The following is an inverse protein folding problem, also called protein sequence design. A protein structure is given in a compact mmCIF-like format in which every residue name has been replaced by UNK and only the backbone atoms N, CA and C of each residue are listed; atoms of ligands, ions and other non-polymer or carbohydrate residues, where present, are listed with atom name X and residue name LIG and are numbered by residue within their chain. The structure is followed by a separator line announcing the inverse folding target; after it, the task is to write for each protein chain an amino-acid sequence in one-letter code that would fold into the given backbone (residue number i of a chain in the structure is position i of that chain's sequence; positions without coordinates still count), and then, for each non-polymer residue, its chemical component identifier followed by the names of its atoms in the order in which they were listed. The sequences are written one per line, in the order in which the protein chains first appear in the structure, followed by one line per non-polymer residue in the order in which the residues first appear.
data_IF_486134977871
#
_entry.id   IF_486134977871
#
_cell.length_a   1.000
_cell.length_b   1.000
_cell.length_c   1.000
_cell.angle_alpha   90.00
_cell.angle_beta   90.00
_cell.angle_gamma   90.00
#
_symmetry.space_group_name_H-M   'P 1'
#
loop_
_entity.id
_entity.type
_entity.pdbx_description
1 polymer ?
2 non-polymer ?
3 water ?
#
# COMPACT_ATOMS: atom_id res chain seq x y z
N UNK A 3 -15.84 -0.97 -29.26
CA UNK A 3 -16.23 -2.34 -29.76
C UNK A 3 -16.21 -2.43 -31.28
N UNK A 4 -17.32 -2.81 -31.91
CA UNK A 4 -18.57 -3.21 -31.23
C UNK A 4 -18.54 -4.68 -30.80
N UNK A 5 -17.56 -5.43 -31.31
CA UNK A 5 -17.31 -6.81 -30.89
C UNK A 5 -15.97 -6.89 -30.16
N UNK A 6 -15.93 -6.29 -28.96
CA UNK A 6 -14.88 -6.51 -28.00
C UNK A 6 -15.44 -7.37 -26.88
N UNK A 7 -14.57 -7.89 -26.03
CA UNK A 7 -14.99 -8.76 -24.93
C UNK A 7 -15.96 -8.03 -23.98
N UNK A 8 -16.97 -8.75 -23.52
CA UNK A 8 -17.90 -8.25 -22.52
C UNK A 8 -17.48 -8.77 -21.15
N UNK A 9 -17.56 -7.92 -20.13
CA UNK A 9 -17.27 -8.31 -18.76
C UNK A 9 -18.52 -8.92 -18.12
N UNK A 10 -18.35 -9.88 -17.23
CA UNK A 10 -19.45 -10.36 -16.41
C UNK A 10 -19.91 -9.24 -15.48
N UNK A 11 -21.15 -9.37 -14.98
CA UNK A 11 -21.70 -8.42 -14.01
C UNK A 11 -20.84 -8.35 -12.75
N UNK A 12 -20.37 -9.50 -12.28
CA UNK A 12 -19.49 -9.56 -11.11
C UNK A 12 -18.17 -8.86 -11.37
N UNK A 13 -17.58 -9.06 -12.55
CA UNK A 13 -16.32 -8.41 -12.89
C UNK A 13 -16.47 -6.89 -12.94
N UNK A 14 -17.61 -6.42 -13.43
CA UNK A 14 -17.92 -4.99 -13.41
C UNK A 14 -17.97 -4.46 -11.98
N UNK A 15 -18.59 -5.20 -11.07
CA UNK A 15 -18.66 -4.82 -9.65
C UNK A 15 -17.29 -4.82 -8.98
N UNK A 16 -16.45 -5.78 -9.36
CA UNK A 16 -15.09 -5.86 -8.83
C UNK A 16 -14.28 -4.64 -9.30
N UNK A 17 -14.49 -4.22 -10.54
CA UNK A 17 -13.83 -3.02 -11.04
C UNK A 17 -14.26 -1.78 -10.26
N UNK A 18 -15.56 -1.70 -9.94
CA UNK A 18 -16.06 -0.58 -9.13
C UNK A 18 -15.40 -0.63 -7.76
N UNK A 19 -15.32 -1.81 -7.16
CA UNK A 19 -14.69 -1.96 -5.84
C UNK A 19 -13.25 -1.50 -5.86
N UNK A 20 -12.50 -1.94 -6.87
CA UNK A 20 -11.08 -1.62 -6.92
C UNK A 20 -10.83 -0.13 -7.13
N UNK A 21 -11.80 0.55 -7.75
CA UNK A 21 -11.72 1.99 -7.93
C UNK A 21 -12.12 2.74 -6.65
N UNK A 22 -13.19 2.30 -6.01
CA UNK A 22 -13.65 2.93 -4.78
C UNK A 22 -14.48 1.94 -3.98
N UNK A 23 -13.85 1.27 -3.02
CA UNK A 23 -14.52 0.21 -2.26
C UNK A 23 -15.90 0.55 -1.71
N UNK A 24 -16.04 1.70 -1.07
CA UNK A 24 -17.33 2.06 -0.44
C UNK A 24 -18.46 2.20 -1.47
N UNK A 25 -18.12 2.63 -2.68
CA UNK A 25 -19.09 2.76 -3.77
C UNK A 25 -19.61 1.41 -4.27
N UNK A 26 -18.81 0.35 -4.10
CA UNK A 26 -19.21 -0.96 -4.60
C UNK A 26 -20.24 -1.65 -3.73
N UNK A 27 -20.25 -1.32 -2.43
CA UNK A 27 -21.11 -2.03 -1.48
C UNK A 27 -22.58 -1.88 -1.88
N UNK A 28 -23.07 -0.62 -2.01
CA UNK A 28 -24.47 -0.46 -2.41
C UNK A 28 -24.79 -0.97 -3.81
N UNK A 29 -23.78 -1.08 -4.69
CA UNK A 29 -23.97 -1.65 -6.02
C UNK A 29 -24.02 -3.19 -6.00
N UNK A 30 -23.18 -3.80 -5.17
CA UNK A 30 -23.19 -5.26 -5.00
C UNK A 30 -24.52 -5.76 -4.43
N UNK A 31 -25.11 -4.99 -3.51
CA UNK A 31 -26.41 -5.35 -2.93
C UNK A 31 -27.51 -5.19 -3.98
N UNK A 32 -27.53 -4.03 -4.62
CA UNK A 32 -28.47 -3.73 -5.73
C UNK A 32 -28.50 -4.87 -6.74
N UNK A 33 -27.33 -5.37 -7.12
CA UNK A 33 -27.21 -6.40 -8.13
C UNK A 33 -27.29 -7.84 -7.59
N UNK A 34 -27.41 -7.97 -6.26
CA UNK A 34 -27.64 -9.28 -5.63
C UNK A 34 -26.41 -10.09 -5.29
N UNK A 35 -25.23 -9.50 -5.46
CA UNK A 35 -23.97 -10.19 -5.14
C UNK A 35 -23.65 -10.14 -3.65
N UNK A 36 -24.30 -9.23 -2.94
CA UNK A 36 -24.07 -9.02 -1.52
C UNK A 36 -25.41 -8.95 -0.79
N UNK A 37 -25.55 -9.78 0.24
CA UNK A 37 -26.82 -9.89 0.98
C UNK A 37 -27.25 -8.56 1.60
N UNK A 38 -26.32 -7.93 2.29
CA UNK A 38 -26.57 -6.65 2.96
C UNK A 38 -25.23 -5.99 3.27
N UNK A 39 -25.25 -4.86 3.96
CA UNK A 39 -24.01 -4.16 4.30
C UNK A 39 -23.53 -4.43 5.73
N UNK A 40 -23.91 -5.57 6.30
CA UNK A 40 -23.43 -5.94 7.63
C UNK A 40 -21.94 -6.27 7.55
N UNK A 41 -21.20 -6.06 8.64
CA UNK A 41 -19.76 -6.34 8.62
C UNK A 41 -19.43 -7.76 8.18
N UNK A 42 -20.18 -8.74 8.67
CA UNK A 42 -19.91 -10.14 8.33
C UNK A 42 -20.17 -10.42 6.84
N UNK A 43 -21.25 -9.88 6.28
CA UNK A 43 -21.54 -10.08 4.87
C UNK A 43 -20.43 -9.51 3.99
N UNK A 44 -20.00 -8.30 4.31
CA UNK A 44 -18.95 -7.65 3.54
C UNK A 44 -17.62 -8.38 3.70
N UNK A 45 -17.24 -8.72 4.94
CA UNK A 45 -16.00 -9.47 5.19
C UNK A 45 -15.96 -10.79 4.41
N UNK A 46 -17.06 -11.54 4.42
CA UNK A 46 -17.10 -12.80 3.70
C UNK A 46 -16.90 -12.59 2.20
N UNK A 47 -17.55 -11.57 1.65
CA UNK A 47 -17.40 -11.26 0.23
C UNK A 47 -15.95 -10.90 -0.14
N UNK A 48 -15.29 -10.12 0.71
CA UNK A 48 -13.87 -9.79 0.50
C UNK A 48 -13.01 -11.05 0.40
N UNK A 49 -13.26 -12.02 1.28
CA UNK A 49 -12.45 -13.24 1.34
C UNK A 49 -12.79 -14.28 0.29
N UNK A 50 -14.04 -14.29 -0.16
CA UNK A 50 -14.52 -15.30 -1.11
C UNK A 50 -14.27 -14.91 -2.57
N UNK A 51 -14.14 -13.61 -2.83
CA UNK A 51 -14.15 -13.10 -4.20
C UNK A 51 -12.74 -12.94 -4.77
N UNK A 52 -12.48 -13.59 -5.90
CA UNK A 52 -11.19 -13.48 -6.58
C UNK A 52 -11.14 -12.20 -7.38
N UNK A 53 -9.95 -11.62 -7.52
CA UNK A 53 -9.76 -10.47 -8.39
C UNK A 53 -9.82 -9.12 -7.71
N UNK A 54 -9.98 -9.11 -6.38
CA UNK A 54 -9.94 -7.86 -5.65
C UNK A 54 -8.50 -7.42 -5.49
N UNK A 55 -8.27 -6.12 -5.65
CA UNK A 55 -6.94 -5.56 -5.48
C UNK A 55 -6.59 -5.57 -3.99
N UNK A 56 -5.49 -6.22 -3.62
CA UNK A 56 -5.16 -6.38 -2.21
C UNK A 56 -4.88 -5.06 -1.52
N UNK A 57 -4.37 -4.10 -2.26
CA UNK A 57 -4.14 -2.77 -1.69
C UNK A 57 -5.46 -2.04 -1.49
N UNK A 58 -6.39 -2.17 -2.42
CA UNK A 58 -7.71 -1.57 -2.24
C UNK A 58 -8.42 -2.20 -1.03
N UNK A 59 -8.31 -3.53 -0.89
CA UNK A 59 -8.93 -4.22 0.25
C UNK A 59 -8.29 -3.74 1.56
N UNK A 60 -6.97 -3.68 1.61
CA UNK A 60 -6.29 -3.28 2.83
C UNK A 60 -6.63 -1.86 3.23
N UNK A 61 -6.68 -0.97 2.25
CA UNK A 61 -7.01 0.43 2.52
C UNK A 61 -8.46 0.55 3.02
N UNK A 62 -9.36 -0.25 2.46
CA UNK A 62 -10.76 -0.26 2.87
C UNK A 62 -10.91 -0.76 4.30
N UNK A 63 -10.24 -1.87 4.62
CA UNK A 63 -10.29 -2.41 5.96
C UNK A 63 -9.59 -1.51 6.98
N UNK A 64 -8.64 -0.71 6.50
CA UNK A 64 -7.84 0.15 7.36
C UNK A 64 -8.42 1.52 7.63
N UNK A 65 -9.52 1.88 6.99
CA UNK A 65 -10.09 3.23 7.14
C UNK A 65 -10.36 3.51 8.62
N UNK A 66 -10.04 4.73 9.05
CA UNK A 66 -10.30 5.19 10.42
C UNK A 66 -11.74 5.68 10.55
N UNK A 67 -12.68 4.75 10.35
CA UNK A 67 -14.10 4.97 10.54
C UNK A 67 -14.62 3.72 11.23
N UNK A 68 -15.52 3.89 12.19
CA UNK A 68 -15.95 2.77 13.02
C UNK A 68 -16.61 1.63 12.23
N UNK A 69 -17.32 1.95 11.14
CA UNK A 69 -17.92 0.91 10.30
C UNK A 69 -16.85 0.07 9.60
N UNK A 70 -15.79 0.70 9.12
CA UNK A 70 -14.72 -0.03 8.46
C UNK A 70 -13.95 -0.87 9.47
N UNK A 71 -13.79 -0.31 10.68
CA UNK A 71 -13.15 -1.07 11.76
C UNK A 71 -13.96 -2.33 12.05
N UNK A 72 -15.28 -2.21 12.09
CA UNK A 72 -16.16 -3.35 12.33
C UNK A 72 -16.03 -4.42 11.23
N UNK A 73 -15.93 -3.97 9.98
CA UNK A 73 -15.74 -4.88 8.85
C UNK A 73 -14.38 -5.59 8.99
N UNK A 74 -13.35 -4.84 9.36
CA UNK A 74 -12.03 -5.43 9.55
C UNK A 74 -12.05 -6.47 10.67
N UNK A 75 -12.75 -6.18 11.76
CA UNK A 75 -12.85 -7.16 12.84
C UNK A 75 -13.53 -8.44 12.35
N UNK A 76 -14.61 -8.28 11.58
CA UNK A 76 -15.29 -9.43 10.98
C UNK A 76 -14.38 -10.20 10.03
N UNK A 77 -13.56 -9.48 9.28
CA UNK A 77 -12.63 -10.08 8.32
C UNK A 77 -11.67 -11.01 9.07
N UNK A 78 -11.06 -10.50 10.15
CA UNK A 78 -10.16 -11.30 10.96
C UNK A 78 -10.91 -12.49 11.58
N UNK A 79 -12.15 -12.27 11.98
CA UNK A 79 -12.96 -13.33 12.60
C UNK A 79 -13.24 -14.51 11.66
N UNK A 80 -13.14 -14.30 10.36
CA UNK A 80 -13.36 -15.38 9.37
C UNK A 80 -12.17 -16.35 9.28
N UNK A 81 -11.03 -15.96 9.80
CA UNK A 81 -9.84 -16.82 9.74
C UNK A 81 -9.90 -17.89 10.82
N UNK A 82 -9.45 -19.09 10.45
CA UNK A 82 -9.28 -20.16 11.41
C UNK A 82 -7.78 -20.37 11.63
N UNK A 83 -7.27 -19.86 12.74
CA UNK A 83 -5.87 -20.03 13.11
C UNK A 83 -5.65 -21.19 14.07
N UNK A 84 -6.69 -21.97 14.34
CA UNK A 84 -6.59 -23.05 15.33
C UNK A 84 -5.48 -24.05 14.95
N UNK A 85 -4.54 -24.26 15.86
CA UNK A 85 -3.45 -25.23 15.66
C UNK A 85 -2.27 -24.77 14.81
N UNK A 86 -2.34 -23.56 14.28
CA UNK A 86 -1.26 -23.02 13.45
C UNK A 86 -0.19 -22.40 14.32
N UNK A 87 1.06 -22.43 13.86
CA UNK A 87 2.09 -21.60 14.48
C UNK A 87 1.71 -20.13 14.24
N UNK A 88 2.23 -19.23 15.07
CA UNK A 88 1.95 -17.82 14.85
C UNK A 88 2.47 -17.37 13.48
N UNK A 89 3.55 -17.97 12.99
CA UNK A 89 4.05 -17.65 11.64
C UNK A 89 3.07 -18.09 10.55
N UNK A 90 2.54 -19.30 10.66
CA UNK A 90 1.59 -19.78 9.66
C UNK A 90 0.31 -18.96 9.67
N UNK A 91 -0.13 -18.56 10.86
CA UNK A 91 -1.28 -17.68 10.99
C UNK A 91 -1.02 -16.31 10.37
N UNK A 92 0.12 -15.73 10.68
CA UNK A 92 0.52 -14.45 10.10
C UNK A 92 0.63 -14.51 8.57
N UNK A 93 1.17 -15.62 8.05
CA UNK A 93 1.32 -15.77 6.60
C UNK A 93 -0.05 -15.80 5.93
N UNK A 94 -0.96 -16.59 6.48
CA UNK A 94 -2.32 -16.67 5.97
C UNK A 94 -2.99 -15.30 5.98
N UNK A 95 -2.85 -14.60 7.09
CA UNK A 95 -3.47 -13.29 7.27
C UNK A 95 -2.89 -12.22 6.34
N UNK A 96 -1.57 -12.03 6.39
CA UNK A 96 -0.94 -10.92 5.66
C UNK A 96 -0.89 -11.11 4.16
N UNK A 97 -1.06 -12.34 3.68
CA UNK A 97 -1.09 -12.59 2.23
C UNK A 97 -2.50 -12.37 1.66
N UNK A 98 -3.46 -11.99 2.51
CA UNK A 98 -4.84 -11.75 2.07
C UNK A 98 -5.22 -10.28 1.81
N UNK A 99 -4.33 -9.35 2.18
CA UNK A 99 -4.53 -7.92 1.96
C UNK A 99 -3.18 -7.22 2.12
N UNK A 100 -3.08 -5.99 1.65
CA UNK A 100 -1.89 -5.16 1.90
C UNK A 100 -2.10 -4.25 3.09
N UNK A 101 -1.22 -4.35 4.08
CA UNK A 101 -1.26 -3.45 5.23
C UNK A 101 -1.14 -2.00 4.75
N UNK A 102 -1.99 -1.11 5.30
CA UNK A 102 -1.85 0.33 5.04
C UNK A 102 -0.55 0.89 5.59
N UNK A 103 -0.32 2.16 5.31
CA UNK A 103 0.91 2.82 5.65
C UNK A 103 1.01 3.29 7.07
N UNK A 104 -0.03 3.94 7.59
CA UNK A 104 0.12 4.60 8.89
C UNK A 104 0.08 3.60 10.03
N UNK A 105 0.93 3.86 11.01
CA UNK A 105 1.12 2.94 12.11
C UNK A 105 -0.12 2.66 12.90
N UNK A 106 -0.97 3.68 13.11
CA UNK A 106 -2.16 3.46 13.93
C UNK A 106 -3.13 2.48 13.27
N UNK A 107 -3.17 2.47 11.94
CA UNK A 107 -3.99 1.51 11.20
C UNK A 107 -3.41 0.12 11.33
N UNK A 108 -2.11 0.00 11.09
CA UNK A 108 -1.44 -1.28 11.24
C UNK A 108 -1.72 -1.86 12.62
N UNK A 109 -1.60 -1.04 13.65
CA UNK A 109 -1.80 -1.50 15.02
C UNK A 109 -3.19 -2.11 15.22
N UNK A 110 -4.21 -1.52 14.59
CA UNK A 110 -5.57 -2.08 14.65
C UNK A 110 -5.63 -3.49 14.08
N UNK A 111 -5.05 -3.69 12.90
CA UNK A 111 -4.99 -5.02 12.29
C UNK A 111 -4.25 -6.02 13.19
N UNK A 112 -3.09 -5.62 13.69
CA UNK A 112 -2.22 -6.56 14.38
C UNK A 112 -2.75 -6.89 15.76
N UNK A 113 -3.43 -5.94 16.40
CA UNK A 113 -4.06 -6.24 17.69
C UNK A 113 -5.21 -7.22 17.53
N UNK A 114 -6.04 -7.03 16.50
CA UNK A 114 -7.15 -7.95 16.26
C UNK A 114 -6.62 -9.33 15.86
N UNK A 115 -5.60 -9.37 15.00
CA UNK A 115 -4.93 -10.63 14.68
C UNK A 115 -4.48 -11.35 15.95
N UNK A 116 -3.79 -10.62 16.82
CA UNK A 116 -3.24 -11.21 18.05
C UNK A 116 -4.37 -11.76 18.92
N UNK A 117 -5.44 -11.00 19.05
CA UNK A 117 -6.58 -11.44 19.86
C UNK A 117 -7.21 -12.72 19.31
N UNK A 118 -7.37 -12.78 17.99
CA UNK A 118 -7.94 -13.96 17.33
C UNK A 118 -7.00 -15.13 17.50
N UNK A 119 -5.72 -14.91 17.29
CA UNK A 119 -4.76 -16.00 17.41
C UNK A 119 -4.78 -16.60 18.80
N UNK A 120 -4.78 -15.77 19.84
CA UNK A 120 -4.76 -16.32 21.20
C UNK A 120 -6.09 -16.96 21.56
N UNK A 121 -7.19 -16.43 21.04
CA UNK A 121 -8.53 -17.00 21.32
C UNK A 121 -8.63 -18.43 20.80
N UNK A 122 -8.01 -18.67 19.66
CA UNK A 122 -8.10 -19.96 18.99
C UNK A 122 -6.97 -20.90 19.37
N UNK A 123 -5.95 -20.36 20.03
CA UNK A 123 -4.83 -21.18 20.49
C UNK A 123 -4.55 -20.90 21.95
N UNK A 124 -5.49 -21.28 22.83
CA UNK A 124 -5.29 -21.05 24.25
C UNK A 124 -4.05 -21.79 24.76
N UNK A 125 -3.33 -21.18 25.68
CA UNK A 125 -2.15 -21.81 26.26
C UNK A 125 -0.86 -21.69 25.46
N UNK A 126 -0.89 -21.11 24.25
CA UNK A 126 0.37 -20.81 23.56
C UNK A 126 1.02 -19.63 24.28
N UNK A 127 0.28 -18.52 24.33
CA UNK A 127 0.70 -17.34 25.05
C UNK A 127 -0.35 -17.02 26.11
N UNK A 128 0.10 -16.52 27.25
CA UNK A 128 -0.82 -16.11 28.31
C UNK A 128 -1.54 -14.79 27.99
N UNK A 129 -0.94 -13.96 27.15
CA UNK A 129 -1.46 -12.63 26.86
C UNK A 129 -1.43 -12.36 25.36
N UNK A 130 -2.47 -11.71 24.85
CA UNK A 130 -2.49 -11.25 23.47
C UNK A 130 -1.34 -10.27 23.16
N UNK A 131 -0.90 -9.50 24.15
CA UNK A 131 0.16 -8.50 23.95
C UNK A 131 1.44 -9.20 23.48
N UNK A 132 1.67 -10.42 23.94
CA UNK A 132 2.83 -11.20 23.51
C UNK A 132 2.74 -11.52 22.02
N UNK A 133 1.58 -11.99 21.58
CA UNK A 133 1.38 -12.29 20.17
C UNK A 133 1.45 -11.03 19.31
N UNK A 134 0.91 -9.93 19.85
CA UNK A 134 0.92 -8.63 19.19
C UNK A 134 2.34 -8.17 18.90
N UNK A 135 3.19 -8.08 19.93
CA UNK A 135 4.55 -7.59 19.71
C UNK A 135 5.39 -8.56 18.89
N UNK A 136 5.17 -9.86 19.09
CA UNK A 136 5.91 -10.86 18.35
C UNK A 136 5.61 -10.75 16.86
N UNK A 137 4.37 -10.41 16.52
CA UNK A 137 3.97 -10.28 15.12
C UNK A 137 4.78 -9.20 14.40
N UNK A 138 5.03 -8.07 15.06
CA UNK A 138 5.87 -7.02 14.46
C UNK A 138 7.31 -7.48 14.26
N UNK A 139 7.82 -8.23 15.23
CA UNK A 139 9.18 -8.74 15.12
C UNK A 139 9.29 -9.72 13.96
N UNK A 140 8.24 -10.52 13.76
CA UNK A 140 8.21 -11.48 12.67
C UNK A 140 8.10 -10.79 11.33
N UNK A 141 7.31 -9.72 11.24
CA UNK A 141 7.22 -8.94 10.00
C UNK A 141 8.58 -8.33 9.65
N UNK A 142 9.26 -7.79 10.65
CA UNK A 142 10.58 -7.19 10.43
C UNK A 142 11.61 -8.23 10.00
N UNK A 143 11.57 -9.40 10.63
CA UNK A 143 12.47 -10.49 10.30
C UNK A 143 12.24 -10.88 8.86
N UNK A 144 10.97 -11.01 8.48
CA UNK A 144 10.60 -11.41 7.13
C UNK A 144 11.17 -10.45 6.10
N UNK A 145 11.02 -9.16 6.36
CA UNK A 145 11.58 -8.12 5.51
C UNK A 145 13.10 -8.22 5.43
N UNK A 146 13.76 -8.31 6.57
CA UNK A 146 15.23 -8.29 6.59
C UNK A 146 15.85 -9.55 5.99
N UNK A 147 15.15 -10.67 6.05
CA UNK A 147 15.67 -11.90 5.44
C UNK A 147 15.43 -11.94 3.94
N UNK A 148 14.29 -11.41 3.48
CA UNK A 148 13.84 -11.64 2.11
C UNK A 148 13.71 -10.41 1.20
N UNK A 149 13.50 -9.23 1.77
CA UNK A 149 13.11 -8.05 0.97
C UNK A 149 14.11 -6.91 1.00
N UNK A 150 14.69 -6.65 2.16
CA UNK A 150 15.40 -5.40 2.42
C UNK A 150 16.59 -5.19 1.48
N UNK A 151 16.68 -3.97 0.96
CA UNK A 151 17.79 -3.53 0.13
C UNK A 151 18.77 -2.67 0.93
N UNK A 152 18.35 -2.23 2.11
CA UNK A 152 19.12 -1.25 2.90
C UNK A 152 19.62 -1.77 4.26
N UNK A 153 19.24 -2.99 4.62
CA UNK A 153 19.74 -3.62 5.84
C UNK A 153 20.29 -4.98 5.49
N UNK A 154 21.31 -5.41 6.24
CA UNK A 154 21.79 -6.79 6.19
C UNK A 154 20.76 -7.74 6.78
N UNK A 155 20.87 -9.01 6.42
CA UNK A 155 20.02 -10.04 7.00
C UNK A 155 20.12 -10.04 8.52
N UNK A 156 18.98 -10.14 9.17
CA UNK A 156 18.90 -10.23 10.62
C UNK A 156 19.33 -11.61 11.07
N UNK A 157 20.23 -11.67 12.05
CA UNK A 157 20.70 -12.94 12.58
C UNK A 157 19.68 -13.47 13.58
N UNK A 158 19.74 -14.77 13.81
CA UNK A 158 18.92 -15.37 14.87
C UNK A 158 19.19 -14.69 16.21
N UNK A 159 20.46 -14.45 16.54
CA UNK A 159 20.78 -13.77 17.80
C UNK A 159 20.03 -12.44 17.93
N UNK A 160 20.02 -11.64 16.87
CA UNK A 160 19.33 -10.36 16.89
C UNK A 160 17.82 -10.53 17.07
N UNK A 161 17.25 -11.54 16.43
CA UNK A 161 15.82 -11.84 16.56
C UNK A 161 15.47 -12.20 18.02
N UNK A 162 16.31 -13.00 18.65
CA UNK A 162 16.14 -13.32 20.08
C UNK A 162 16.19 -12.06 20.93
N UNK A 163 17.18 -11.20 20.67
CA UNK A 163 17.30 -9.95 21.44
C UNK A 163 16.06 -9.05 21.31
N UNK A 164 15.53 -8.97 20.09
CA UNK A 164 14.40 -8.12 19.79
C UNK A 164 13.12 -8.52 20.53
N UNK A 165 13.07 -9.76 21.02
CA UNK A 165 11.91 -10.26 21.73
C UNK A 165 12.15 -10.51 23.21
N UNK A 166 13.22 -9.96 23.75
CA UNK A 166 13.49 -10.11 25.18
C UNK A 166 12.30 -9.58 26.00
N UNK A 167 11.90 -10.36 26.98
CA UNK A 167 10.90 -9.96 27.96
C UNK A 167 9.45 -9.97 27.55
N UNK A 168 9.13 -10.41 26.34
CA UNK A 168 7.77 -10.22 25.81
C UNK A 168 6.72 -11.17 26.36
N UNK A 169 7.14 -12.25 27.04
CA UNK A 169 6.19 -13.20 27.61
C UNK A 169 5.86 -12.80 29.05
N UNK A 170 4.99 -11.81 29.18
CA UNK A 170 4.58 -11.29 30.49
C UNK A 170 5.78 -10.86 31.35
N UNK A 171 6.80 -10.31 30.70
CA UNK A 171 7.97 -9.78 31.41
C UNK A 171 9.12 -10.77 31.51
N UNK A 172 8.96 -11.91 30.85
CA UNK A 172 10.02 -12.92 30.77
C UNK A 172 10.34 -13.22 29.31
N UNK A 173 11.53 -13.75 29.06
CA UNK A 173 11.90 -14.19 27.72
C UNK A 173 11.10 -15.43 27.35
N UNK A 174 10.79 -15.57 26.06
CA UNK A 174 10.27 -16.81 25.51
C UNK A 174 11.42 -17.81 25.42
N UNK A 175 11.11 -19.12 25.38
CA UNK A 175 12.20 -20.08 25.24
C UNK A 175 12.94 -19.90 23.91
N UNK A 176 14.27 -19.99 23.97
CA UNK A 176 15.11 -19.84 22.79
C UNK A 176 14.69 -20.80 21.67
N UNK A 177 14.39 -22.05 22.03
CA UNK A 177 14.01 -23.05 21.04
C UNK A 177 12.72 -22.67 20.30
N UNK A 178 11.79 -22.06 21.02
CA UNK A 178 10.52 -21.63 20.44
C UNK A 178 10.75 -20.54 19.40
N UNK A 179 11.54 -19.54 19.77
CA UNK A 179 11.85 -18.44 18.86
C UNK A 179 12.69 -18.92 17.67
N UNK A 180 13.64 -19.82 17.91
CA UNK A 180 14.45 -20.36 16.81
C UNK A 180 13.55 -21.06 15.78
N UNK A 181 12.55 -21.80 16.25
CA UNK A 181 11.58 -22.44 15.38
C UNK A 181 10.88 -21.45 14.48
N UNK A 182 10.39 -20.36 15.06
CA UNK A 182 9.71 -19.34 14.26
C UNK A 182 10.65 -18.67 13.27
N UNK A 183 11.86 -18.36 13.72
CA UNK A 183 12.89 -17.81 12.84
C UNK A 183 13.06 -18.67 11.59
N UNK A 184 13.22 -19.97 11.79
CA UNK A 184 13.41 -20.88 10.67
C UNK A 184 12.18 -20.98 9.76
N UNK A 185 10.99 -20.91 10.33
CA UNK A 185 9.77 -20.89 9.52
C UNK A 185 9.77 -19.70 8.57
N UNK A 186 10.14 -18.53 9.07
CA UNK A 186 10.21 -17.34 8.25
C UNK A 186 11.34 -17.48 7.23
N UNK A 187 12.52 -17.89 7.69
CA UNK A 187 13.69 -18.02 6.81
C UNK A 187 13.42 -18.95 5.63
N UNK A 188 12.68 -20.03 5.86
CA UNK A 188 12.47 -21.04 4.83
C UNK A 188 11.32 -20.75 3.87
N UNK A 189 10.37 -19.94 4.32
CA UNK A 189 9.22 -19.55 3.49
C UNK A 189 8.76 -18.11 3.78
N UNK A 190 9.20 -17.20 2.91
CA UNK A 190 8.85 -15.78 2.99
C UNK A 190 7.35 -15.56 3.05
N UNK A 191 6.92 -14.62 3.90
CA UNK A 191 5.54 -14.16 3.89
C UNK A 191 5.39 -13.08 2.81
N UNK B 8 17.52 8.17 23.68
CA UNK B 8 16.92 9.51 23.49
C UNK B 8 16.95 9.94 22.03
N UNK B 9 15.86 10.51 21.56
CA UNK B 9 15.72 10.95 20.17
C UNK B 9 15.63 12.47 20.10
N UNK B 10 16.02 13.03 18.96
CA UNK B 10 15.87 14.47 18.73
C UNK B 10 14.40 14.81 18.64
N UNK B 11 14.07 16.08 18.84
CA UNK B 11 12.69 16.57 18.71
C UNK B 11 12.10 16.22 17.34
N UNK B 12 12.91 16.42 16.29
CA UNK B 12 12.48 16.11 14.93
C UNK B 12 12.18 14.62 14.80
N UNK B 13 13.07 13.78 15.30
CA UNK B 13 12.89 12.32 15.24
C UNK B 13 11.63 11.87 15.96
N UNK B 14 11.33 12.49 17.11
CA UNK B 14 10.09 12.23 17.82
C UNK B 14 8.88 12.60 16.96
N UNK B 15 8.94 13.77 16.30
CA UNK B 15 7.85 14.18 15.42
C UNK B 15 7.67 13.25 14.22
N UNK B 16 8.78 12.73 13.70
CA UNK B 16 8.72 11.78 12.58
C UNK B 16 8.00 10.50 13.01
N UNK B 17 8.31 10.02 14.21
CA UNK B 17 7.60 8.87 14.78
C UNK B 17 6.10 9.14 14.85
N UNK B 18 5.73 10.33 15.30
CA UNK B 18 4.33 10.71 15.40
C UNK B 18 3.71 10.68 14.00
N UNK B 19 4.40 11.25 13.01
CA UNK B 19 3.86 11.28 11.67
C UNK B 19 3.65 9.88 11.13
N UNK B 20 4.65 9.02 11.31
CA UNK B 20 4.57 7.66 10.77
C UNK B 20 3.44 6.85 11.40
N UNK B 21 3.05 7.21 12.62
CA UNK B 21 1.91 6.60 13.30
C UNK B 21 0.58 7.20 12.89
N UNK B 22 0.53 8.54 12.83
CA UNK B 22 -0.73 9.23 12.55
C UNK B 22 -0.43 10.57 11.90
N UNK B 23 -0.30 10.58 10.56
CA UNK B 23 0.12 11.78 9.84
C UNK B 23 -0.67 13.05 10.17
N UNK B 24 -2.00 12.96 10.23
CA UNK B 24 -2.83 14.16 10.44
C UNK B 24 -2.61 14.77 11.83
N UNK B 25 -2.35 13.93 12.84
CA UNK B 25 -2.06 14.43 14.19
C UNK B 25 -0.67 15.05 14.31
N UNK B 26 0.26 14.65 13.46
CA UNK B 26 1.62 15.17 13.51
C UNK B 26 1.67 16.65 13.11
N UNK B 27 0.79 17.06 12.20
CA UNK B 27 0.83 18.43 11.66
C UNK B 27 0.76 19.51 12.75
N UNK B 28 -0.25 19.46 13.63
CA UNK B 28 -0.27 20.48 14.68
C UNK B 28 0.91 20.40 15.66
N UNK B 29 1.46 19.19 15.84
CA UNK B 29 2.63 19.03 16.70
C UNK B 29 3.86 19.68 16.08
N UNK B 30 4.07 19.41 14.79
CA UNK B 30 5.13 20.07 14.04
C UNK B 30 5.04 21.58 14.09
N UNK B 31 3.82 22.11 14.00
CA UNK B 31 3.60 23.54 14.02
C UNK B 31 3.94 24.12 15.40
N UNK B 32 3.47 23.46 16.46
CA UNK B 32 3.75 23.93 17.83
C UNK B 32 5.25 24.00 18.11
N UNK B 33 6.01 23.02 17.59
CA UNK B 33 7.45 22.95 17.80
C UNK B 33 8.28 23.79 16.81
N UNK B 34 7.61 24.38 15.81
CA UNK B 34 8.26 25.29 14.88
C UNK B 34 8.90 24.66 13.65
N UNK B 35 8.78 23.33 13.50
CA UNK B 35 9.31 22.65 12.31
C UNK B 35 8.47 22.96 11.08
N UNK B 36 7.21 23.27 11.31
CA UNK B 36 6.29 23.68 10.26
C UNK B 36 5.81 25.10 10.59
N UNK B 37 5.91 25.99 9.61
CA UNK B 37 5.51 27.38 9.80
C UNK B 37 3.99 27.48 9.97
N UNK B 38 3.28 26.69 9.19
CA UNK B 38 1.83 26.69 9.20
C UNK B 38 1.34 25.42 8.52
N UNK B 39 0.02 25.28 8.36
CA UNK B 39 -0.55 24.11 7.71
C UNK B 39 -0.89 24.37 6.24
N UNK B 40 -0.22 25.32 5.60
CA UNK B 40 -0.46 25.54 4.18
C UNK B 40 0.02 24.32 3.38
N UNK B 41 -0.63 24.04 2.24
CA UNK B 41 -0.21 22.91 1.40
C UNK B 41 1.28 22.92 1.05
N UNK B 42 1.82 24.05 0.65
CA UNK B 42 3.24 24.14 0.27
C UNK B 42 4.16 23.86 1.47
N UNK B 43 3.81 24.38 2.64
CA UNK B 43 4.62 24.14 3.85
C UNK B 43 4.68 22.65 4.15
N UNK B 44 3.52 22.01 4.12
CA UNK B 44 3.45 20.58 4.44
C UNK B 44 4.15 19.75 3.38
N UNK B 45 3.86 20.02 2.10
CA UNK B 45 4.49 19.29 1.01
C UNK B 45 6.01 19.38 1.06
N UNK B 46 6.54 20.56 1.31
CA UNK B 46 7.99 20.73 1.42
C UNK B 46 8.57 19.92 2.58
N UNK B 47 7.89 19.91 3.72
CA UNK B 47 8.35 19.14 4.86
C UNK B 47 8.38 17.65 4.51
N UNK B 48 7.34 17.17 3.85
CA UNK B 48 7.27 15.76 3.46
C UNK B 48 8.47 15.36 2.59
N UNK B 49 8.84 16.23 1.65
CA UNK B 49 9.92 15.93 0.70
C UNK B 49 11.32 16.16 1.26
N UNK B 50 11.47 17.06 2.22
CA UNK B 50 12.78 17.43 2.72
C UNK B 50 13.21 16.63 3.96
N UNK B 51 12.27 15.94 4.60
CA UNK B 51 12.54 15.26 5.85
C UNK B 51 12.86 13.78 5.63
N UNK B 52 14.06 13.35 6.03
CA UNK B 52 14.43 11.95 5.95
C UNK B 52 13.77 11.15 7.07
N UNK B 53 13.46 9.88 6.81
CA UNK B 53 12.90 8.99 7.83
C UNK B 53 11.40 8.83 7.84
N UNK B 54 10.69 9.52 6.95
CA UNK B 54 9.26 9.35 6.82
C UNK B 54 8.97 8.06 6.07
N UNK B 55 7.98 7.32 6.54
CA UNK B 55 7.58 6.05 5.94
C UNK B 55 6.83 6.36 4.66
N UNK B 56 7.29 5.78 3.54
CA UNK B 56 6.73 6.08 2.22
C UNK B 56 5.25 5.74 2.11
N UNK B 57 4.84 4.69 2.83
CA UNK B 57 3.45 4.29 2.83
C UNK B 57 2.56 5.21 3.66
N UNK B 58 3.07 5.67 4.81
CA UNK B 58 2.34 6.67 5.59
C UNK B 58 2.19 7.96 4.79
N UNK B 59 3.27 8.38 4.12
CA UNK B 59 3.23 9.58 3.28
C UNK B 59 2.21 9.39 2.16
N UNK B 60 2.26 8.26 1.47
CA UNK B 60 1.34 8.03 0.36
C UNK B 60 -0.12 7.99 0.79
N UNK B 61 -0.40 7.34 1.93
CA UNK B 61 -1.75 7.30 2.47
C UNK B 61 -2.25 8.70 2.85
N UNK B 62 -1.36 9.49 3.46
CA UNK B 62 -1.70 10.85 3.84
C UNK B 62 -2.02 11.69 2.61
N UNK B 63 -1.18 11.60 1.60
CA UNK B 63 -1.38 12.37 0.37
C UNK B 63 -2.62 11.90 -0.40
N UNK B 64 -3.03 10.65 -0.18
CA UNK B 64 -4.14 10.06 -0.89
C UNK B 64 -5.51 10.33 -0.28
N UNK B 65 -5.55 10.92 0.91
CA UNK B 65 -6.84 11.13 1.58
C UNK B 65 -7.75 12.01 0.71
N UNK B 66 -9.05 11.71 0.77
CA UNK B 66 -10.03 12.38 -0.09
C UNK B 66 -10.37 13.82 0.27
N UNK B 67 -10.08 14.23 1.49
CA UNK B 67 -10.39 15.59 1.94
C UNK B 67 -9.74 16.63 1.03
N UNK B 68 -10.47 17.73 0.78
CA UNK B 68 -9.98 18.82 -0.05
C UNK B 68 -8.59 19.31 0.39
N UNK B 69 -8.38 19.39 1.70
CA UNK B 69 -7.08 19.81 2.24
C UNK B 69 -5.93 18.88 1.84
N UNK B 70 -6.18 17.59 1.91
CA UNK B 70 -5.18 16.58 1.57
C UNK B 70 -4.92 16.58 0.07
N UNK B 71 -5.95 16.81 -0.74
CA UNK B 71 -5.75 16.91 -2.18
C UNK B 71 -4.84 18.10 -2.52
N UNK B 72 -5.08 19.23 -1.85
CA UNK B 72 -4.25 20.42 -2.05
C UNK B 72 -2.79 20.16 -1.66
N UNK B 73 -2.58 19.46 -0.54
CA UNK B 73 -1.25 19.08 -0.13
C UNK B 73 -0.60 18.19 -1.19
N UNK B 74 -1.34 17.19 -1.68
CA UNK B 74 -0.82 16.32 -2.72
C UNK B 74 -0.44 17.10 -3.98
N UNK B 75 -1.30 18.05 -4.38
CA UNK B 75 -0.97 18.86 -5.56
C UNK B 75 0.30 19.65 -5.34
N UNK B 76 0.46 20.25 -4.15
CA UNK B 76 1.66 20.99 -3.80
C UNK B 76 2.90 20.09 -3.80
N UNK B 77 2.73 18.85 -3.34
CA UNK B 77 3.80 17.86 -3.33
C UNK B 77 4.27 17.56 -4.76
N UNK B 78 3.34 17.32 -5.68
CA UNK B 78 3.73 17.03 -7.06
C UNK B 78 4.40 18.25 -7.70
N UNK B 79 3.91 19.44 -7.38
CA UNK B 79 4.46 20.68 -7.94
C UNK B 79 5.92 20.96 -7.52
N UNK B 80 6.40 20.34 -6.45
CA UNK B 80 7.81 20.47 -6.07
C UNK B 80 8.78 19.73 -7.00
N UNK B 81 8.29 18.74 -7.73
CA UNK B 81 9.15 17.94 -8.60
C UNK B 81 9.52 18.68 -9.87
N UNK B 82 10.73 18.46 -10.35
CA UNK B 82 11.19 18.99 -11.64
C UNK B 82 11.53 17.85 -12.58
N UNK B 83 10.60 17.59 -13.51
CA UNK B 83 10.76 16.53 -14.50
C UNK B 83 11.31 17.07 -15.83
N UNK B 84 11.82 18.30 -15.82
CA UNK B 84 12.31 18.90 -17.06
C UNK B 84 13.41 18.07 -17.70
N UNK B 85 13.23 17.71 -18.96
CA UNK B 85 14.23 16.98 -19.72
C UNK B 85 14.40 15.52 -19.35
N UNK B 86 13.43 14.98 -18.60
CA UNK B 86 13.43 13.57 -18.24
C UNK B 86 12.49 12.81 -19.16
N UNK B 87 12.86 11.57 -19.47
CA UNK B 87 11.92 10.66 -20.10
C UNK B 87 10.76 10.44 -19.14
N UNK B 88 9.60 10.08 -19.67
CA UNK B 88 8.44 9.87 -18.79
C UNK B 88 8.70 8.74 -17.79
N UNK B 89 9.47 7.72 -18.16
CA UNK B 89 9.81 6.63 -17.23
C UNK B 89 10.72 7.11 -16.10
N UNK B 90 11.72 7.91 -16.44
CA UNK B 90 12.63 8.46 -15.43
C UNK B 90 11.88 9.41 -14.48
N UNK B 91 10.97 10.20 -15.03
CA UNK B 91 10.13 11.09 -14.23
C UNK B 91 9.25 10.27 -13.28
N UNK B 92 8.63 9.23 -13.83
CA UNK B 92 7.76 8.38 -13.04
C UNK B 92 8.53 7.67 -11.94
N UNK B 93 9.75 7.24 -12.25
CA UNK B 93 10.60 6.59 -11.26
C UNK B 93 10.92 7.55 -10.11
N UNK B 94 11.36 8.77 -10.45
CA UNK B 94 11.65 9.80 -9.45
C UNK B 94 10.46 10.08 -8.53
N UNK B 95 9.29 10.17 -9.14
CA UNK B 95 8.05 10.47 -8.42
C UNK B 95 7.63 9.33 -7.49
N UNK B 96 7.53 8.12 -8.04
CA UNK B 96 6.98 6.98 -7.29
C UNK B 96 7.97 6.41 -6.28
N UNK B 97 9.23 6.77 -6.36
CA UNK B 97 10.17 6.32 -5.34
C UNK B 97 10.17 7.27 -4.12
N UNK B 98 9.32 8.30 -4.13
CA UNK B 98 9.16 9.24 -3.00
C UNK B 98 7.96 8.97 -2.06
N UNK B 99 7.07 8.07 -2.47
CA UNK B 99 5.91 7.67 -1.68
C UNK B 99 5.32 6.40 -2.27
N UNK B 100 4.48 5.71 -1.49
CA UNK B 100 3.76 4.54 -1.98
C UNK B 100 2.33 4.91 -2.40
N UNK B 101 1.95 4.62 -3.64
CA UNK B 101 0.59 4.87 -4.09
C UNK B 101 -0.40 4.12 -3.21
N UNK B 102 -1.51 4.77 -2.84
CA UNK B 102 -2.62 4.07 -2.19
C UNK B 102 -3.20 2.97 -3.07
N UNK B 103 -4.10 2.19 -2.50
CA UNK B 103 -4.66 1.04 -3.18
C UNK B 103 -5.81 1.35 -4.13
N UNK B 104 -6.72 2.22 -3.73
CA UNK B 104 -7.94 2.40 -4.54
C UNK B 104 -7.71 3.28 -5.75
N UNK B 105 -8.34 2.89 -6.86
CA UNK B 105 -8.13 3.53 -8.14
C UNK B 105 -8.45 5.01 -8.19
N UNK B 106 -9.50 5.43 -7.48
CA UNK B 106 -9.87 6.85 -7.51
C UNK B 106 -8.76 7.71 -6.93
N UNK B 107 -8.05 7.19 -5.92
CA UNK B 107 -6.93 7.90 -5.34
C UNK B 107 -5.75 7.90 -6.30
N UNK B 108 -5.42 6.74 -6.84
CA UNK B 108 -4.33 6.62 -7.79
C UNK B 108 -4.54 7.58 -8.96
N UNK B 109 -5.77 7.68 -9.45
CA UNK B 109 -6.12 8.57 -10.56
C UNK B 109 -5.71 10.01 -10.27
N UNK B 110 -5.96 10.48 -9.05
CA UNK B 110 -5.63 11.85 -8.67
C UNK B 110 -4.12 12.09 -8.77
N UNK B 111 -3.32 11.14 -8.29
CA UNK B 111 -1.87 11.28 -8.33
C UNK B 111 -1.39 11.30 -9.78
N UNK B 112 -1.91 10.39 -10.58
CA UNK B 112 -1.38 10.18 -11.91
C UNK B 112 -1.80 11.30 -12.86
N UNK B 113 -3.00 11.85 -12.65
CA UNK B 113 -3.42 13.03 -13.43
C UNK B 113 -2.53 14.23 -13.12
N UNK B 114 -2.23 14.45 -11.85
CA UNK B 114 -1.39 15.57 -11.45
C UNK B 114 0.04 15.37 -11.97
N UNK B 115 0.55 14.15 -11.85
CA UNK B 115 1.87 13.83 -12.42
C UNK B 115 1.91 14.11 -13.92
N UNK B 116 0.91 13.63 -14.65
CA UNK B 116 0.84 13.81 -16.10
C UNK B 116 0.83 15.29 -16.48
N UNK B 117 0.05 16.08 -15.75
CA UNK B 117 -0.03 17.52 -16.04
C UNK B 117 1.33 18.20 -15.87
N UNK B 118 2.01 17.88 -14.77
CA UNK B 118 3.30 18.50 -14.52
C UNK B 118 4.37 18.00 -15.48
N UNK B 119 4.34 16.72 -15.81
CA UNK B 119 5.27 16.20 -16.79
C UNK B 119 5.13 16.94 -18.13
N UNK B 120 3.90 17.11 -18.61
CA UNK B 120 3.70 17.76 -19.91
C UNK B 120 4.08 19.23 -19.82
N UNK B 121 3.77 19.86 -18.70
CA UNK B 121 4.15 21.24 -18.47
C UNK B 121 5.66 21.48 -18.59
N UNK B 122 6.43 20.52 -18.12
CA UNK B 122 7.90 20.66 -18.06
C UNK B 122 8.59 20.03 -19.27
N UNK B 123 7.81 19.39 -20.14
CA UNK B 123 8.34 18.76 -21.34
C UNK B 123 7.42 19.02 -22.52
N UNK B 124 7.31 20.29 -22.93
CA UNK B 124 6.39 20.66 -23.99
C UNK B 124 6.73 19.98 -25.31
N UNK B 125 5.72 19.61 -26.08
CA UNK B 125 5.94 18.99 -27.39
C UNK B 125 6.44 17.56 -27.38
N UNK B 126 6.50 16.93 -26.20
CA UNK B 126 6.74 15.48 -26.13
C UNK B 126 5.42 14.78 -26.46
N UNK B 127 4.36 15.18 -25.76
CA UNK B 127 3.00 14.71 -26.04
C UNK B 127 2.11 15.87 -26.39
N UNK B 128 1.03 15.58 -27.10
CA UNK B 128 0.05 16.58 -27.48
C UNK B 128 -0.68 17.10 -26.24
N UNK B 129 -1.12 16.17 -25.39
CA UNK B 129 -1.99 16.50 -24.26
C UNK B 129 -1.57 15.74 -23.00
N UNK B 130 -2.00 16.25 -21.86
CA UNK B 130 -1.75 15.59 -20.58
C UNK B 130 -2.40 14.21 -20.53
N UNK B 131 -3.59 14.08 -21.14
CA UNK B 131 -4.30 12.80 -21.14
C UNK B 131 -3.40 11.70 -21.71
N UNK B 132 -2.59 12.04 -22.71
CA UNK B 132 -1.64 11.10 -23.30
C UNK B 132 -0.65 10.62 -22.25
N UNK B 133 -0.07 11.57 -21.51
CA UNK B 133 0.88 11.23 -20.45
C UNK B 133 0.21 10.47 -19.30
N UNK B 134 -1.05 10.82 -19.03
CA UNK B 134 -1.85 10.15 -18.00
C UNK B 134 -2.05 8.67 -18.31
N UNK B 135 -2.57 8.36 -19.49
CA UNK B 135 -2.83 6.96 -19.81
C UNK B 135 -1.54 6.17 -19.99
N UNK B 136 -0.51 6.82 -20.55
CA UNK B 136 0.77 6.16 -20.71
C UNK B 136 1.41 5.87 -19.37
N UNK B 137 1.33 6.82 -18.44
CA UNK B 137 1.87 6.61 -17.08
C UNK B 137 1.18 5.44 -16.41
N UNK B 138 -0.15 5.38 -16.56
CA UNK B 138 -0.93 4.27 -16.02
C UNK B 138 -0.49 2.95 -16.65
N UNK B 139 -0.30 2.97 -17.95
CA UNK B 139 0.16 1.79 -18.67
C UNK B 139 1.51 1.33 -18.13
N UNK B 140 2.40 2.29 -17.87
CA UNK B 140 3.75 1.99 -17.40
C UNK B 140 3.77 1.40 -15.98
N UNK B 141 2.91 1.90 -15.10
CA UNK B 141 2.79 1.34 -13.73
C UNK B 141 2.24 -0.07 -13.80
N UNK B 142 1.17 -0.25 -14.56
CA UNK B 142 0.55 -1.56 -14.72
C UNK B 142 1.53 -2.55 -15.36
N UNK B 143 2.34 -2.06 -16.30
CA UNK B 143 3.42 -2.85 -16.91
C UNK B 143 4.52 -3.20 -15.90
N UNK B 144 4.91 -2.22 -15.09
CA UNK B 144 5.93 -2.43 -14.05
C UNK B 144 5.50 -3.50 -13.05
N UNK B 145 4.20 -3.51 -12.71
CA UNK B 145 3.64 -4.53 -11.83
C UNK B 145 3.78 -5.94 -12.44
N UNK B 146 3.62 -6.07 -13.76
CA UNK B 146 3.73 -7.38 -14.42
C UNK B 146 5.17 -7.87 -14.51
N UNK B 147 6.02 -7.10 -15.18
CA UNK B 147 7.38 -7.55 -15.52
C UNK B 147 8.25 -7.92 -14.32
N UNK B 148 8.03 -7.27 -13.17
CA UNK B 148 8.91 -7.42 -12.02
C UNK B 148 8.28 -8.09 -10.79
N UNK B 149 7.02 -8.49 -10.87
CA UNK B 149 6.39 -9.28 -9.82
C UNK B 149 6.53 -10.77 -10.13
N UNK B 153 3.67 -15.91 -14.04
CA UNK B 153 2.28 -15.68 -14.43
C UNK B 153 2.19 -15.16 -15.87
N UNK B 154 1.03 -14.61 -16.24
CA UNK B 154 0.81 -14.13 -17.61
C UNK B 154 1.14 -12.64 -17.74
N UNK B 155 2.37 -12.37 -18.17
CA UNK B 155 2.90 -11.01 -18.18
C UNK B 155 2.63 -10.33 -19.51
N UNK B 156 2.39 -9.02 -19.43
CA UNK B 156 2.16 -8.21 -20.62
C UNK B 156 3.36 -8.29 -21.57
N UNK B 157 3.06 -8.42 -22.87
CA UNK B 157 4.09 -8.45 -23.90
C UNK B 157 4.26 -7.06 -24.50
N UNK B 158 5.35 -6.86 -25.23
CA UNK B 158 5.55 -5.61 -25.97
C UNK B 158 4.38 -5.37 -26.93
N UNK B 159 3.95 -6.45 -27.59
CA UNK B 159 2.80 -6.42 -28.49
C UNK B 159 1.55 -5.83 -27.83
N UNK B 160 1.22 -6.32 -26.64
CA UNK B 160 0.03 -5.87 -25.91
C UNK B 160 0.20 -4.43 -25.42
N UNK B 161 1.41 -4.10 -24.97
CA UNK B 161 1.74 -2.74 -24.55
C UNK B 161 1.53 -1.74 -25.70
N UNK B 162 1.99 -2.08 -26.90
CA UNK B 162 1.77 -1.25 -28.08
C UNK B 162 0.27 -1.12 -28.39
N UNK B 163 -0.44 -2.24 -28.33
CA UNK B 163 -1.87 -2.26 -28.63
C UNK B 163 -2.68 -1.41 -27.66
N UNK B 164 -2.42 -1.60 -26.37
CA UNK B 164 -3.13 -0.85 -25.33
C UNK B 164 -2.95 0.66 -25.45
N UNK B 165 -1.81 1.08 -26.00
CA UNK B 165 -1.51 2.50 -26.17
C UNK B 165 -1.76 3.02 -27.58
N UNK B 166 -2.47 2.25 -28.42
CA UNK B 166 -2.89 2.75 -29.72
C UNK B 166 -3.80 3.97 -29.56
N UNK B 167 -3.55 4.97 -30.40
CA UNK B 167 -4.38 6.16 -30.47
C UNK B 167 -4.28 7.16 -29.34
N UNK B 168 -3.38 6.93 -28.37
CA UNK B 168 -3.37 7.78 -27.16
C UNK B 168 -2.80 9.18 -27.36
N UNK B 169 -2.13 9.43 -28.49
CA UNK B 169 -1.51 10.74 -28.75
C UNK B 169 -2.45 11.58 -29.62
N UNK B 170 -3.49 12.13 -28.99
CA UNK B 170 -4.49 12.95 -29.68
C UNK B 170 -5.13 12.21 -30.86
N UNK B 171 -5.38 10.92 -30.66
CA UNK B 171 -6.00 10.07 -31.68
C UNK B 171 -5.03 9.24 -32.51
N UNK B 172 -3.74 9.56 -32.44
CA UNK B 172 -2.72 8.86 -33.22
C UNK B 172 -1.85 7.99 -32.33
N UNK B 173 -1.15 7.03 -32.95
CA UNK B 173 -0.20 6.20 -32.22
C UNK B 173 1.08 6.97 -31.95
N UNK B 174 1.83 6.51 -30.95
CA UNK B 174 3.20 6.97 -30.72
C UNK B 174 4.15 6.07 -31.51
N UNK B 175 5.36 6.57 -31.82
CA UNK B 175 6.34 5.76 -32.53
C UNK B 175 6.66 4.46 -31.80
N UNK B 176 6.73 3.35 -32.56
CA UNK B 176 7.02 2.04 -31.98
C UNK B 176 8.32 2.06 -31.17
N UNK B 177 9.37 2.68 -31.71
CA UNK B 177 10.67 2.73 -31.04
C UNK B 177 10.61 3.52 -29.73
N UNK B 178 9.79 4.57 -29.71
CA UNK B 178 9.56 5.34 -28.50
C UNK B 178 8.94 4.46 -27.42
N UNK B 179 7.85 3.79 -27.77
CA UNK B 179 7.16 2.92 -26.81
C UNK B 179 8.00 1.71 -26.42
N UNK B 180 8.69 1.11 -27.38
CA UNK B 180 9.57 -0.03 -27.08
C UNK B 180 10.71 0.37 -26.14
N UNK B 181 11.24 1.58 -26.34
CA UNK B 181 12.25 2.14 -25.45
C UNK B 181 11.76 2.21 -24.00
N UNK B 182 10.55 2.72 -23.82
CA UNK B 182 9.93 2.80 -22.48
C UNK B 182 9.72 1.42 -21.87
N UNK B 183 9.22 0.47 -22.69
CA UNK B 183 9.03 -0.92 -22.28
C UNK B 183 10.34 -1.51 -21.77
N UNK B 184 11.41 -1.32 -22.55
CA UNK B 184 12.75 -1.79 -22.17
C UNK B 184 13.35 -1.00 -21.01
N UNK B 185 13.00 0.29 -20.90
CA UNK B 185 13.49 1.12 -19.81
C UNK B 185 12.95 0.61 -18.47
N UNK B 186 11.70 0.15 -18.48
CA UNK B 186 11.09 -0.49 -17.31
C UNK B 186 11.68 -1.88 -17.08
N UNK B 187 11.98 -2.60 -18.16
CA UNK B 187 12.58 -3.94 -18.06
C UNK B 187 13.97 -3.91 -17.43
N UNK B 188 14.80 -2.94 -17.82
CA UNK B 188 16.17 -2.84 -17.31
C UNK B 188 16.29 -2.15 -15.95
N UNK B 189 15.22 -1.47 -15.52
CA UNK B 189 15.20 -0.83 -14.20
C UNK B 189 13.77 -0.74 -13.65
N UNK B 190 13.48 -1.59 -12.67
CA UNK B 190 12.17 -1.63 -12.02
C UNK B 190 11.89 -0.34 -11.25
N UNK B 191 10.64 0.13 -11.31
CA UNK B 191 10.19 1.26 -10.49
C UNK B 191 9.76 0.74 -9.12
X LIG C 1 4.03 25.97 -17.80
#
# INVERSE_FOLDING_TARGET
GPGSLKLRKTALSECIAIFNNKPKKAIPVLIKKGFLKDDSPISIAKWLLETEGLDMAAVGDYLGEGDDKNIAIMHAFVDEFDFTGMSIVDALRSFLQSFRLPGEGQKIDRFMLKFAERFVDQNPGVFSKADTAYVLSYSLIMLNTDLHSSQIKNKMSLQEFLENNEGIDNGRDLPRDFLEGLFNEIANNEI
GPGSLKLRKTALSECIAIFNNKPKKAIPVLIKKGFLKDDSPISIAKWLLETEGLDMAAVGDYLGEGDDKNIAIMHAFVDEFDFTGMSIVDALRSFLQSFRLPGEGQKIDRFMLKFAERFVDQNPGVFSKADTAYVLSYSLIMLNTDLHSSQIKNKMSLQEFLENNEGIDNGRDLPRDFLEGLFNEIANNEI
MG MG
#
